data_IF_123661186328
#
_entry.id   IF_123661186328
#
_cell.length_a   1.000
_cell.length_b   1.000
_cell.length_c   1.000
_cell.angle_alpha   90.00
_cell.angle_beta   90.00
_cell.angle_gamma   90.00
#
_symmetry.space_group_name_H-M   'P 1'
#
loop_
_entity.id
_entity.type
_entity.pdbx_description
1 polymer ?
#
# COMPACT_ATOMS: atom_id res chain seq x y z
N UNK A 1 -16.29 5.71 11.94
CA UNK A 1 -16.26 6.76 11.08
C UNK A 1 -14.37 5.83 10.59
N UNK A 2 -14.29 5.51 9.54
CA UNK A 2 -12.95 5.00 9.33
C UNK A 2 -12.02 5.34 8.21
N UNK A 3 -12.06 6.70 8.64
CA UNK A 3 -11.27 7.98 7.96
C UNK A 3 -9.87 7.40 7.40
N UNK A 4 -9.15 6.84 7.36
CA UNK A 4 -7.75 7.18 7.67
C UNK A 4 -7.53 5.86 6.65
N UNK A 5 -8.33 4.45 6.09
CA UNK A 5 -8.13 3.49 5.49
C UNK A 5 -8.67 4.31 3.82
N UNK A 6 -9.72 5.13 3.81
CA UNK A 6 -11.03 5.86 2.88
C UNK A 6 -9.59 7.30 2.12
N UNK A 7 -9.14 7.59 3.25
CA UNK A 7 -8.15 8.53 2.93
C UNK A 7 -6.78 8.30 2.29
N UNK A 8 -6.26 7.42 2.93
CA UNK A 8 -4.85 7.06 2.11
C UNK A 8 -5.04 6.18 0.83
N UNK A 9 -6.05 5.48 0.45
CA UNK A 9 -6.92 4.91 -0.92
C UNK A 9 -7.12 6.00 -2.00
N UNK A 10 -7.81 7.43 -1.60
CA UNK A 10 -8.32 8.45 -2.23
C UNK A 10 -6.49 8.63 -2.83
N UNK A 11 -6.07 9.31 -1.87
CA UNK A 11 -4.76 9.93 -2.26
C UNK A 11 -3.63 8.84 -3.60
N UNK A 12 -3.89 7.69 -2.88
CA UNK A 12 -3.32 6.68 -4.12
C UNK A 12 -3.46 6.42 -5.20
N UNK A 13 -5.39 6.80 -5.34
CA UNK A 13 -6.05 6.56 -6.60
C UNK A 13 -5.91 7.67 -7.70
N UNK A 14 -5.95 8.81 -6.85
CA UNK A 14 -6.32 10.40 -7.37
C UNK A 14 -4.95 11.03 -8.24
N UNK A 15 -3.92 10.17 -7.70
CA UNK A 15 -2.63 10.33 -8.29
C UNK A 15 -2.18 10.14 -9.99
N UNK A 16 -2.37 8.86 -10.09
CA UNK A 16 -1.89 7.73 -10.65
C UNK A 16 -2.96 7.15 -11.35
N UNK A 17 -2.84 6.10 -12.61
CA UNK A 17 -3.54 5.21 -13.47
C UNK A 17 -3.22 3.62 -12.83
N UNK A 18 -3.66 3.82 -10.74
CA UNK A 18 -4.02 2.75 -10.50
C UNK A 18 -5.29 3.02 -9.33
N UNK A 19 -5.25 2.18 -8.79
CA UNK A 19 -6.72 1.97 -8.37
C UNK A 19 -6.55 1.00 -6.79
N UNK A 20 -6.64 1.81 -5.99
CA UNK A 20 -6.38 1.49 -4.53
C UNK A 20 -7.70 1.67 -3.45
N UNK A 21 -8.31 0.12 -2.78
CA UNK A 21 -9.48 0.24 -2.42
C UNK A 21 -9.12 0.45 -0.82
N UNK A 22 -10.32 0.94 -0.27
CA UNK A 22 -10.04 1.17 1.41
C UNK A 22 -10.36 -0.14 1.99
N UNK A 23 -10.45 -1.25 1.57
CA UNK A 23 -10.47 -2.95 2.36
C UNK A 23 -9.86 -4.14 1.25
N UNK A 24 -9.64 -4.67 2.34
CA UNK A 24 -8.60 -6.35 1.69
C UNK A 24 -9.93 -6.61 0.77
N UNK A 25 -9.43 -7.09 -0.51
CA UNK A 25 -10.35 -7.85 -1.68
C UNK A 25 -9.32 -9.15 -1.99
N UNK A 26 -10.12 -9.92 -2.33
CA UNK A 26 -9.90 -11.31 -2.63
C UNK A 26 -9.66 -11.38 -3.70
N UNK A 27 -9.66 -10.57 -4.80
CA UNK A 27 -9.35 -10.80 -6.38
C UNK A 27 -8.69 -9.41 -5.99
N UNK A 28 -7.55 -9.35 -6.77
CA UNK A 28 -6.84 -8.59 -7.67
C UNK A 28 -6.15 -8.67 -8.88
N UNK A 29 -5.92 -7.30 -9.63
CA UNK A 29 -5.96 -7.04 -10.66
C UNK A 29 -4.30 -5.91 -10.86
N UNK A 30 -3.59 -6.60 -12.09
CA UNK A 30 -2.56 -5.56 -12.30
C UNK A 30 -2.51 -3.66 -12.14
N UNK A 31 -1.55 -3.07 -11.42
CA UNK A 31 -2.50 -2.52 -10.71
C UNK A 31 -3.47 -1.39 -9.86
N UNK A 32 -3.62 -2.61 -9.38
CA UNK A 32 -4.90 -2.64 -8.26
C UNK A 32 -4.31 -2.68 -6.82
N UNK A 33 -4.67 -2.59 -5.67
CA UNK A 33 -4.25 -2.41 -4.18
C UNK A 33 -5.60 -2.37 -3.20
N UNK A 34 -4.87 -2.50 -2.18
CA UNK A 34 -6.00 -2.06 -1.17
C UNK A 34 -5.40 -1.54 0.36
N UNK A 35 -6.12 -1.35 1.09
CA UNK A 35 -5.24 -0.68 2.76
C UNK A 35 -5.91 -1.74 3.70
N UNK A 36 -4.88 -1.91 4.47
CA UNK A 36 -5.01 -2.63 5.48
C UNK A 36 -4.29 -2.26 6.78
N UNK A 37 -5.08 -2.54 7.72
CA UNK A 37 -4.41 -2.52 8.58
C UNK A 37 -3.24 -3.33 9.27
N UNK A 38 -2.55 -2.96 9.72
CA UNK A 38 -1.18 -4.09 10.20
C UNK A 38 -1.05 -4.30 11.44
N UNK A 39 -1.25 -3.46 12.24
CA UNK A 39 -0.73 -3.27 13.69
C UNK A 39 -0.94 -2.04 14.26
N UNK A 40 -0.74 -2.08 15.73
CA UNK A 40 -0.09 -1.05 16.15
C UNK A 40 1.50 -1.09 16.65
N UNK A 41 2.20 0.00 15.87
CA UNK A 41 3.56 -0.09 16.60
C UNK A 41 3.80 1.26 17.69
N UNK A 42 4.81 0.87 18.81
CA UNK A 42 5.46 1.89 19.98
C UNK A 42 6.48 2.34 19.33
N UNK A 43 6.38 3.71 19.29
CA UNK A 43 7.56 4.46 19.16
C UNK A 43 8.85 4.48 20.39
N UNK A 44 10.06 4.35 19.74
CA UNK A 44 11.12 4.15 20.73
C UNK A 44 11.69 5.19 21.77
N UNK A 45 10.35 6.54 21.61
CA UNK A 45 9.89 7.53 22.61
C UNK A 45 9.02 7.36 23.52
N UNK A 46 8.55 5.63 24.05
CA UNK A 46 7.61 5.83 24.63
C UNK A 46 6.14 6.33 24.85
N UNK A 47 5.84 7.33 24.26
CA UNK A 47 5.03 8.03 23.70
C UNK A 47 3.61 6.63 23.09
N UNK A 48 3.17 6.14 23.98
CA UNK A 48 1.64 5.45 23.11
C UNK A 48 2.07 4.17 22.06
N UNK A 49 0.70 3.82 21.48
CA UNK A 49 0.70 2.81 20.30
C UNK A 49 0.27 4.03 19.11
N UNK A 50 0.98 3.16 18.25
CA UNK A 50 0.49 4.42 16.73
C UNK A 50 -0.64 3.18 15.96
N UNK A 51 -1.39 3.54 15.29
CA UNK A 51 -2.11 2.82 14.60
C UNK A 51 -0.89 2.49 13.07
N UNK A 52 -0.62 1.33 12.91
CA UNK A 52 0.08 1.28 11.06
C UNK A 52 -0.67 0.39 10.16
N UNK A 53 -0.48 1.23 8.77
CA UNK A 53 -1.64 0.54 7.85
C UNK A 53 -0.42 0.26 6.81
N UNK A 54 -0.69 -0.63 5.89
CA UNK A 54 0.05 -1.23 4.74
C UNK A 54 -1.39 -1.17 3.70
N UNK A 55 -0.75 -0.42 2.44
CA UNK A 55 -1.27 -0.67 1.33
C UNK A 55 -0.31 -1.56 0.81
N UNK A 56 -1.19 -2.74 -0.02
CA UNK A 56 -0.76 -3.59 -0.73
C UNK A 56 -1.08 -3.20 -2.27
N UNK A 57 0.01 -3.25 -2.97
CA UNK A 57 -0.59 -2.90 -4.70
C UNK A 57 0.32 -4.27 -5.95
N UNK A 58 -0.53 -4.49 -6.26
CA UNK A 58 0.05 -5.55 -7.65
C UNK A 58 0.22 -5.21 -8.61
N UNK A 59 1.76 -5.70 -8.49
CA UNK A 59 2.28 -5.29 -10.15
C UNK A 59 2.07 -6.30 -11.04
N UNK A 60 2.54 -5.43 -12.49
CA UNK A 60 1.98 -6.78 -13.56
C UNK A 60 3.14 -8.15 -13.14
N UNK A 61 2.11 -9.44 -14.12
CA UNK A 61 3.09 -10.72 -14.00
C UNK A 61 4.68 -10.41 -14.26
N UNK A 62 4.72 -9.41 -15.31
CA UNK A 62 6.02 -9.70 -16.30
C UNK A 62 6.69 -8.94 -15.41
N UNK A 63 7.85 -9.34 -15.30
CA UNK A 63 8.62 -9.28 -14.10
C UNK A 63 9.66 -7.29 -14.44
N UNK A 64 10.03 -7.49 -16.27
CA UNK A 64 10.24 -6.41 -17.09
C UNK A 64 9.74 -5.44 -16.64
N UNK A 65 8.16 -5.49 -17.24
CA UNK A 65 7.37 -4.51 -16.76
C UNK A 65 7.15 -3.63 -15.80
N UNK A 66 6.94 -4.75 -14.59
CA UNK A 66 6.92 -4.36 -13.18
C UNK A 66 8.28 -3.71 -12.60
N UNK A 67 9.43 -3.89 -13.12
CA UNK A 67 10.42 -3.40 -12.64
C UNK A 67 10.00 -1.65 -13.69
N UNK A 68 10.15 -1.69 -14.54
CA UNK A 68 10.28 -0.26 -15.42
C UNK A 68 9.27 0.53 -14.70
N UNK A 69 7.82 0.07 -14.57
CA UNK A 69 6.90 0.54 -13.72
C UNK A 69 7.03 1.11 -12.70
N UNK A 70 8.04 0.84 -11.45
CA UNK A 70 8.37 0.84 -10.47
C UNK A 70 9.42 1.80 -10.26
N UNK A 71 10.29 2.00 -11.59
CA UNK A 71 11.48 3.44 -11.91
C UNK A 71 10.70 4.13 -12.57
N UNK A 72 9.50 4.17 -13.59
CA UNK A 72 8.81 5.11 -13.67
C UNK A 72 7.88 6.07 -12.68
N UNK A 73 7.41 5.23 -11.97
CA UNK A 73 6.08 5.71 -11.16
C UNK A 73 6.42 5.45 -9.72
N UNK A 74 6.88 4.42 -8.82
CA UNK A 74 7.39 4.12 -7.53
C UNK A 74 7.21 5.68 -6.80
N UNK A 75 7.98 6.68 -7.19
CA UNK A 75 8.15 7.81 -6.44
C UNK A 75 7.39 8.63 -6.48
N UNK A 76 6.22 8.75 -7.32
CA UNK A 76 4.89 9.21 -7.67
C UNK A 76 4.27 8.94 -6.64
N UNK A 77 3.81 7.47 -6.88
CA UNK A 77 2.71 6.51 -6.03
C UNK A 77 3.43 6.93 -3.99
N UNK A 78 4.26 7.07 -3.84
CA UNK A 78 4.93 7.16 -2.59
C UNK A 78 4.66 8.32 -2.12
N UNK A 79 4.92 9.57 -2.80
CA UNK A 79 4.62 10.92 -3.00
C UNK A 79 3.03 11.27 -2.49
N UNK A 80 2.16 10.29 -3.37
CA UNK A 80 1.10 10.87 -3.22
C UNK A 80 0.37 9.94 -1.82
N UNK A 81 0.73 8.31 -1.40
CA UNK A 81 0.88 8.09 -0.21
C UNK A 81 0.96 8.69 1.21
N UNK A 82 2.37 9.72 0.88
CA UNK A 82 2.62 10.31 2.03
C UNK A 82 2.29 11.61 2.40
N UNK A 83 1.29 11.78 1.47
CA UNK A 83 -0.09 13.27 2.07
C UNK A 83 -0.48 12.55 3.11
N UNK A 84 -1.02 11.57 3.53
CA UNK A 84 -1.38 10.41 4.22
C UNK A 84 -1.23 9.90 5.32
N UNK A 85 0.14 9.52 4.90
CA UNK A 85 0.74 8.33 5.46
C UNK A 85 2.28 8.49 5.49
N UNK A 86 3.06 8.50 6.68
CA UNK A 86 4.65 8.97 7.22
C UNK A 86 4.81 7.25 6.76
N UNK A 87 5.36 7.04 5.81
CA UNK A 87 6.04 5.95 5.00
C UNK A 87 7.21 5.61 5.83
N UNK A 88 7.32 4.40 6.19
CA UNK A 88 8.40 3.94 6.82
C UNK A 88 9.08 2.44 6.40
N UNK A 89 8.49 1.93 5.41
CA UNK A 89 9.13 0.84 4.90
C UNK A 89 8.21 0.44 3.36
N UNK A 90 8.96 -0.09 2.67
CA UNK A 90 8.51 -0.16 0.94
C UNK A 90 9.46 -1.61 0.84
N UNK A 91 8.52 -2.71 0.54
CA UNK A 91 8.76 -3.76 0.07
C UNK A 91 8.39 -4.50 -0.80
N UNK A 92 9.09 -5.50 -1.85
CA UNK A 92 8.33 -6.22 -2.61
C UNK A 92 7.89 -8.02 -1.91
N UNK A 93 6.30 -7.84 -2.35
CA UNK A 93 6.13 -8.96 -1.13
C UNK A 93 5.15 -9.83 -2.48
N UNK A 94 4.48 -10.96 -2.17
CA UNK A 94 3.85 -11.95 -2.46
C UNK A 94 2.42 -12.05 -1.84
N UNK A 95 1.84 -12.10 -2.08
CA UNK A 95 0.38 -12.30 -1.62
C UNK A 95 -0.49 -13.53 -2.36
N UNK A 96 -0.87 -14.41 -1.45
CA UNK A 96 -1.73 -15.56 -1.93
C UNK A 96 -3.30 -15.18 -1.67
N UNK A 97 -3.44 -15.89 -2.72
CA UNK A 97 -5.53 -15.16 -2.58
C UNK A 97 -5.96 -16.49 -2.62
N UNK A 98 -7.30 -16.55 -2.14
CA UNK A 98 -7.94 -17.38 -1.77
C UNK A 98 -8.28 -18.63 -3.00
N UNK A 99 -7.66 -18.44 -3.56
CA UNK A 99 -7.84 -19.86 -4.97
C UNK A 99 -6.56 -20.50 -5.80
N UNK A 100 -5.15 -20.08 -4.44
CA UNK A 100 -4.11 -20.96 -5.01
C UNK A 100 -3.22 -20.17 -5.87
N UNK A 101 -3.34 -18.95 -6.66
CA UNK A 101 -2.98 -18.07 -7.28
C UNK A 101 -1.91 -16.64 -5.99
N UNK A 102 -0.45 -16.43 -6.53
CA UNK A 102 0.71 -15.67 -5.68
C UNK A 102 0.73 -14.60 -6.92
N UNK A 103 0.76 -13.37 -5.91
CA UNK A 103 0.33 -12.23 -6.99
C UNK A 103 1.71 -11.35 -6.55
N UNK A 104 2.25 -10.58 -7.37
CA UNK A 104 3.70 -10.43 -7.00
C UNK A 104 3.25 -8.87 -6.84
N UNK A 105 3.64 -8.40 -5.91
CA UNK A 105 3.37 -6.85 -5.34
C UNK A 105 4.14 -6.35 -4.76
N UNK A 106 3.84 -4.96 -4.31
CA UNK A 106 4.50 -4.24 -3.04
C UNK A 106 3.58 -4.05 -1.89
N UNK A 107 4.52 -3.67 -0.92
CA UNK A 107 3.73 -3.55 0.17
C UNK A 107 4.41 -2.35 0.78
N UNK A 108 3.39 -1.58 1.15
CA UNK A 108 4.02 0.01 1.18
C UNK A 108 3.59 0.52 3.10
N UNK A 109 4.34 0.48 4.09
CA UNK A 109 3.89 0.56 5.44
C UNK A 109 4.47 1.84 5.59
N UNK A 110 3.42 1.91 6.80
CA UNK A 110 3.45 3.27 7.63
C UNK A 110 2.26 3.41 8.44
N UNK A 111 3.00 4.93 9.22
CA UNK A 111 2.03 5.34 10.23
C UNK A 111 1.31 6.68 9.82
N UNK A 112 0.33 6.59 10.61
CA UNK A 112 -0.46 8.12 9.88
C UNK A 112 0.15 8.76 11.16
N UNK A 113 0.87 10.13 10.67
CA UNK A 113 0.94 11.86 11.79
C UNK A 113 -0.38 11.78 12.22
N UNK A 114 -0.62 11.78 13.61
CA UNK A 114 -1.63 12.04 14.48
C UNK A 114 -1.83 13.89 14.18
#
# INVERSE_FOLDING_TARGET
MFTARDDIAAAATGSLDVTIYPEYRQTLQAYTGFVKWNGRARDDSGLGWIDTWQVWFALPQDVRTAEQWLADRLDDLLGAISTELVITNVVPADLVLGGGGSTNGLIIEGARAA
#
